data_IF_104972219050
#
_entry.id   IF_104972219050
#
_cell.length_a   1.000
_cell.length_b   1.000
_cell.length_c   1.000
_cell.angle_alpha   90.00
_cell.angle_beta   90.00
_cell.angle_gamma   90.00
#
_symmetry.space_group_name_H-M   'P 1'
#
loop_
_entity.id
_entity.type
_entity.pdbx_description
1 polymer ?
#
# COMPACT_ATOMS: atom_id res chain seq x y z
N UNK A 1 -14.54 -22.46 -24.38
CA UNK A 1 -13.88 -22.85 -23.30
C UNK A 1 -12.87 -21.49 -23.56
N UNK A 2 -12.92 -20.20 -22.51
CA UNK A 2 -11.83 -19.46 -22.22
C UNK A 2 -11.08 -19.27 -22.02
N UNK A 3 -9.46 -19.17 -22.59
CA UNK A 3 -8.60 -19.74 -22.06
C UNK A 3 -7.59 -19.11 -21.29
N UNK A 4 -7.50 -19.76 -19.87
CA UNK A 4 -7.32 -19.11 -18.88
C UNK A 4 -5.40 -18.53 -19.01
N UNK A 5 -5.26 -17.33 -18.54
CA UNK A 5 -4.35 -16.43 -18.63
C UNK A 5 -3.66 -16.56 -17.21
N UNK A 6 -3.91 -17.13 -16.54
CA UNK A 6 -3.38 -17.15 -15.10
C UNK A 6 -1.75 -16.99 -14.80
N UNK A 7 -1.25 -17.89 -15.85
CA UNK A 7 0.77 -18.13 -15.56
C UNK A 7 0.89 -16.61 -15.88
N UNK A 8 -0.09 -16.11 -16.01
CA UNK A 8 0.69 -14.66 -17.16
C UNK A 8 0.62 -13.70 -16.16
N UNK A 9 -0.64 -13.36 -15.20
CA UNK A 9 -0.89 -12.67 -14.34
C UNK A 9 -0.55 -12.99 -12.59
N UNK A 10 -0.44 -13.91 -12.42
CA UNK A 10 0.24 -14.75 -10.99
C UNK A 10 0.99 -13.86 -10.57
N UNK A 11 1.99 -13.87 -11.41
CA UNK A 11 3.48 -13.75 -11.46
C UNK A 11 3.27 -11.84 -10.68
N UNK A 12 2.60 -11.69 -11.84
CA UNK A 12 2.11 -9.94 -11.36
C UNK A 12 1.20 -9.56 -10.30
N UNK A 13 0.47 -10.17 -9.75
CA UNK A 13 0.02 -10.01 -8.96
C UNK A 13 1.24 -9.96 -7.33
N UNK A 14 1.77 -11.04 -7.59
CA UNK A 14 3.04 -11.64 -6.38
C UNK A 14 3.78 -10.29 -6.97
N UNK A 15 4.45 -9.81 -7.76
CA UNK A 15 5.18 -8.41 -8.04
C UNK A 15 4.58 -7.74 -7.27
N UNK A 16 3.69 -6.76 -7.21
CA UNK A 16 2.44 -6.56 -7.16
C UNK A 16 1.94 -5.73 -5.79
N UNK A 17 2.29 -7.19 -4.72
CA UNK A 17 2.20 -7.32 -3.19
C UNK A 17 3.23 -7.23 -2.87
N UNK A 18 4.38 -7.61 -3.39
CA UNK A 18 5.59 -7.44 -2.68
C UNK A 18 6.17 -5.75 -2.74
N UNK A 19 5.87 -5.01 -4.13
CA UNK A 19 5.94 -3.87 -4.15
C UNK A 19 5.31 -2.56 -2.98
N UNK A 20 3.82 -3.27 -2.82
CA UNK A 20 3.06 -2.63 -1.47
C UNK A 20 3.69 -3.04 -0.35
N UNK A 21 4.09 -4.32 0.13
CA UNK A 21 4.56 -4.53 1.63
C UNK A 21 6.01 -3.74 1.60
N UNK A 22 6.80 -3.34 0.33
CA UNK A 22 8.26 -2.61 0.33
C UNK A 22 7.96 -1.32 0.95
N UNK A 23 6.51 -0.61 0.10
CA UNK A 23 6.21 0.69 0.48
C UNK A 23 5.62 1.28 2.03
N UNK A 24 5.23 0.05 2.24
CA UNK A 24 4.24 0.10 4.15
C UNK A 24 5.79 -0.10 4.76
N UNK A 25 6.49 -0.95 4.51
CA UNK A 25 7.86 -0.77 5.30
C UNK A 25 8.83 -0.06 5.29
N UNK A 26 8.85 0.70 3.99
CA UNK A 26 9.40 2.03 4.07
C UNK A 26 8.91 3.17 5.12
N UNK A 27 7.38 3.18 5.06
CA UNK A 27 6.75 4.41 5.67
C UNK A 27 7.16 3.93 7.07
N UNK A 28 6.83 2.54 7.93
CA UNK A 28 7.67 2.04 8.97
C UNK A 28 8.75 2.24 9.23
N UNK A 29 10.02 1.85 8.91
CA UNK A 29 11.55 1.49 8.69
C UNK A 29 12.02 2.95 9.10
N UNK A 30 11.56 3.46 7.80
CA UNK A 30 12.85 4.71 7.72
C UNK A 30 12.37 5.80 8.74
N UNK A 31 13.44 6.26 9.18
CA UNK A 31 13.57 7.49 10.34
C UNK A 31 14.02 8.80 9.79
N UNK A 32 13.22 9.94 10.25
CA UNK A 32 12.87 11.48 9.66
C UNK A 32 11.99 11.96 9.69
N UNK A 33 11.80 12.87 8.46
CA UNK A 33 10.67 13.50 8.29
C UNK A 33 10.11 12.70 7.18
N UNK A 34 8.63 12.54 7.28
CA UNK A 34 7.85 11.48 6.39
C UNK A 34 7.78 12.26 5.43
N UNK A 35 7.53 11.83 4.24
CA UNK A 35 7.29 12.72 3.08
C UNK A 35 5.72 12.47 2.70
N UNK A 36 4.95 12.94 2.63
CA UNK A 36 3.45 12.81 2.19
C UNK A 36 3.20 11.99 0.49
N UNK A 37 4.26 12.40 0.21
CA UNK A 37 4.08 11.38 -1.58
C UNK A 37 4.69 9.71 -1.25
N UNK A 38 5.07 9.57 0.16
CA UNK A 38 5.08 8.32 0.10
C UNK A 38 4.24 7.65 1.03
N UNK A 39 3.26 7.90 1.51
CA UNK A 39 2.05 7.56 1.94
C UNK A 39 1.47 7.33 0.52
N UNK A 40 1.30 8.27 -0.50
CA UNK A 40 0.62 8.21 -1.40
C UNK A 40 1.15 6.99 -2.36
N UNK A 41 2.34 6.93 -2.22
CA UNK A 41 3.13 5.64 -3.19
C UNK A 41 2.40 4.29 -2.73
N UNK A 42 2.55 4.35 -0.89
CA UNK A 42 2.28 2.77 -0.35
C UNK A 42 0.54 2.65 -0.62
N UNK A 43 -0.32 3.78 -0.77
CA UNK A 43 -2.06 3.79 -1.39
C UNK A 43 -1.92 3.29 -2.73
N UNK A 44 -1.33 3.79 -3.52
CA UNK A 44 -1.28 3.18 -5.20
C UNK A 44 -0.84 2.33 -5.01
N UNK A 45 0.39 1.27 -4.45
CA UNK A 45 0.95 0.38 -4.20
C UNK A 45 0.21 -0.66 -4.01
N UNK A 46 -0.55 -0.63 -2.91
CA UNK A 46 -1.92 -0.73 -2.50
C UNK A 46 -3.11 -1.70 -3.38
N UNK A 47 -3.40 -0.44 -3.87
CA UNK A 47 -4.59 -0.59 -5.22
C UNK A 47 -3.97 -1.09 -5.96
N UNK A 48 -3.24 -1.34 -6.98
CA UNK A 48 -2.25 -1.92 -8.11
C UNK A 48 -2.37 -3.61 -6.97
N UNK A 49 -2.07 -3.82 -6.05
CA UNK A 49 -1.86 -4.91 -5.80
C UNK A 49 -3.25 -5.88 -5.62
N UNK A 50 -3.97 -5.04 -5.17
CA UNK A 50 -5.57 -5.54 -4.84
C UNK A 50 -6.08 -5.86 -6.54
N UNK A 51 -5.94 -4.29 -7.42
CA UNK A 51 -6.35 -5.30 -8.49
C UNK A 51 -5.59 -6.61 -9.31
N UNK A 52 -4.53 -6.43 -9.46
CA UNK A 52 -3.44 -7.49 -9.53
C UNK A 52 -3.93 -9.13 -8.85
N UNK A 53 -4.49 -9.27 -7.66
CA UNK A 53 -4.80 -10.33 -6.90
C UNK A 53 -6.41 -10.36 -7.60
N UNK A 54 -7.37 -9.85 -7.97
CA UNK A 54 -8.31 -9.73 -8.61
C UNK A 54 -8.70 -10.29 -9.67
N UNK A 55 -7.81 -9.60 -10.50
CA UNK A 55 -7.22 -9.90 -11.98
C UNK A 55 -6.95 -11.89 -11.86
N UNK A 56 -6.13 -11.70 -11.16
CA UNK A 56 -5.58 -13.57 -10.93
C UNK A 56 -6.29 -14.43 -10.50
N UNK A 57 -7.55 -13.62 -9.59
CA UNK A 57 -8.56 -14.77 -9.07
C UNK A 57 -9.54 -15.06 -10.16
N UNK A 58 -9.65 -14.20 -10.91
CA UNK A 58 -10.48 -14.37 -12.11
C UNK A 58 -10.73 -15.20 -12.67
N UNK A 59 -8.73 -15.00 -13.49
CA UNK A 59 -8.62 -16.33 -14.10
C UNK A 59 -8.24 -17.60 -14.02
N UNK A 60 -7.50 -17.35 -12.64
CA UNK A 60 -7.87 -18.89 -11.99
C UNK A 60 -9.20 -19.72 -11.74
N UNK A 61 -10.53 -18.87 -11.69
CA UNK A 61 -11.52 -19.14 -11.27
C UNK A 61 -12.17 -20.33 -12.45
N UNK A 62 -11.21 -19.68 -14.06
CA UNK A 62 -11.16 -19.96 -15.37
C UNK A 62 -11.07 -21.78 -15.30
N UNK A 63 -10.01 -21.70 -14.74
CA UNK A 63 -9.03 -23.54 -15.11
C UNK A 63 -8.88 -23.53 -13.51
N UNK A 64 -9.43 -24.28 -12.18
CA UNK A 64 -9.08 -23.95 -10.84
C UNK A 64 -8.19 -25.04 -10.40
N UNK A 65 -7.78 -26.33 -11.22
CA UNK A 65 -6.80 -27.06 -10.79
C UNK A 65 -5.34 -26.67 -10.78
N UNK A 66 -5.81 -26.50 -12.57
CA UNK A 66 -4.14 -25.91 -13.05
C UNK A 66 -3.50 -24.63 -11.89
N UNK A 67 -4.69 -23.35 -11.62
CA UNK A 67 -4.27 -22.64 -11.16
C UNK A 67 -4.03 -22.66 -10.42
N UNK A 68 -4.26 -23.60 -9.05
CA UNK A 68 -3.39 -24.39 -7.86
C UNK A 68 -2.56 -24.70 -8.02
N UNK A 69 -2.25 -25.61 -8.52
CA UNK A 69 -0.71 -26.43 -8.91
C UNK A 69 -0.05 -25.06 -9.37
N UNK A 70 -0.38 -24.35 -10.03
CA UNK A 70 0.66 -22.73 -10.52
C UNK A 70 0.83 -21.96 -9.13
N UNK A 71 -0.09 -22.10 -8.57
CA UNK A 71 0.12 -21.01 -6.94
C UNK A 71 1.19 -21.93 -6.05
N UNK A 72 0.86 -23.20 -5.98
CA UNK A 72 1.51 -24.27 -5.18
C UNK A 72 3.16 -24.05 -6.03
N UNK A 73 3.22 -24.18 -6.98
CA UNK A 73 4.56 -24.45 -7.61
C UNK A 73 5.56 -22.84 -7.18
N UNK A 74 4.68 -22.14 -7.10
CA UNK A 74 4.99 -20.62 -6.53
C UNK A 74 5.85 -19.95 -4.92
N UNK A 75 5.00 -21.76 -4.08
CA UNK A 75 5.05 -21.21 -2.77
C UNK A 75 4.01 -20.46 -2.21
N UNK A 76 3.21 -20.27 -2.92
CA UNK A 76 1.85 -19.30 -2.32
C UNK A 76 0.95 -20.22 -1.99
N UNK A 77 -0.43 -19.59 -1.83
CA UNK A 77 -1.63 -20.31 -0.98
C UNK A 77 -1.78 -21.87 -2.21
N UNK A 78 -2.49 -22.67 -1.06
CA UNK A 78 -2.19 -24.05 -1.73
C UNK A 78 -4.14 -24.19 -3.12
N UNK A 79 -4.61 -23.46 -2.53
CA UNK A 79 -6.26 -22.93 -3.59
C UNK A 79 -6.50 -21.93 -3.46
N UNK A 80 -7.21 -22.18 -4.69
CA UNK A 80 -7.92 -20.37 -4.67
C UNK A 80 -8.66 -19.74 -3.81
N UNK A 81 -9.45 -20.79 -2.60
CA UNK A 81 -10.16 -20.26 -1.58
C UNK A 81 -9.15 -19.79 -0.22
N UNK A 82 -8.26 -20.41 -0.36
CA UNK A 82 -6.79 -19.39 0.68
C UNK A 82 -6.31 -18.51 0.03
N UNK A 83 -6.22 -18.21 -1.38
CA UNK A 83 -6.08 -17.01 -2.07
C UNK A 83 -7.03 -16.20 -1.92
N UNK A 84 -8.34 -16.22 -1.98
CA UNK A 84 -9.23 -15.71 -1.77
C UNK A 84 -9.43 -14.98 -0.27
N UNK A 85 -9.11 -15.53 0.62
CA UNK A 85 -9.51 -15.25 2.07
C UNK A 85 -8.35 -14.33 2.24
N UNK A 86 -7.18 -14.85 1.96
CA UNK A 86 -5.54 -14.01 2.69
C UNK A 86 -5.91 -12.78 1.49
N UNK A 87 -6.73 -12.22 0.46
CA UNK A 87 -7.26 -11.03 -0.49
C UNK A 87 -8.35 -10.39 0.90
N UNK A 88 -9.02 -11.27 1.72
CA UNK A 88 -10.09 -10.70 2.34
C UNK A 88 -9.45 -10.01 3.77
N UNK A 89 -8.13 -10.90 3.73
CA UNK A 89 -7.09 -10.33 4.99
C UNK A 89 -6.90 -8.85 4.62
N UNK A 90 -5.84 -8.61 3.48
CA UNK A 90 -5.44 -7.75 3.39
C UNK A 90 -6.18 -6.44 3.04
N UNK A 91 -7.47 -6.56 2.75
CA UNK A 91 -8.45 -5.85 2.39
C UNK A 91 -8.49 -4.96 3.95
N UNK A 92 -8.80 -5.94 4.43
CA UNK A 92 -9.49 -5.51 6.78
C UNK A 92 -8.58 -5.28 7.00
N UNK A 93 -6.98 -5.07 6.86
CA UNK A 93 -5.84 -4.63 7.52
C UNK A 93 -5.88 -3.55 6.81
N UNK A 94 -5.97 -2.91 5.63
CA UNK A 94 -5.97 -1.98 4.72
C UNK A 94 -6.84 -0.92 5.30
N UNK A 95 -7.99 -1.45 5.51
CA UNK A 95 -9.19 -0.17 6.27
C UNK A 95 -8.39 -0.10 7.35
N UNK A 96 -8.19 -0.80 8.01
CA UNK A 96 -7.65 0.00 9.36
C UNK A 96 -6.59 0.51 9.72
N UNK A 97 -5.86 0.14 8.71
CA UNK A 97 -4.62 1.33 8.35
C UNK A 97 -5.21 2.44 7.51
N UNK A 98 -6.01 2.44 6.82
CA UNK A 98 -6.65 3.72 6.35
C UNK A 98 -7.40 4.68 7.07
N UNK A 99 -8.03 3.82 8.33
CA UNK A 99 -8.78 4.84 9.23
C UNK A 99 -7.41 5.11 10.43
N UNK A 100 -6.67 4.60 10.85
CA UNK A 100 -5.71 4.50 11.72
C UNK A 100 -4.53 6.33 10.68
N UNK A 101 -4.06 5.99 9.74
CA UNK A 101 -4.04 6.88 8.94
C UNK A 101 -4.76 8.24 8.48
N UNK A 102 -6.20 7.91 8.40
CA UNK A 102 -7.04 8.82 8.58
C UNK A 102 -7.65 9.92 10.12
N UNK A 103 -7.24 8.94 10.92
CA UNK A 103 -7.00 9.73 12.64
C UNK A 103 -5.80 10.42 12.68
N UNK A 104 -4.53 10.07 12.24
CA UNK A 104 -3.28 10.46 12.07
C UNK A 104 -3.46 11.77 11.05
N UNK A 105 -4.43 11.93 10.17
CA UNK A 105 -4.19 13.18 9.50
C UNK A 105 -5.36 14.06 10.67
N UNK A 106 -6.29 13.97 11.03
CA UNK A 106 -7.32 14.64 11.72
C UNK A 106 -6.68 15.06 13.24
N UNK A 107 -5.03 14.71 13.67
CA UNK A 107 -4.26 15.37 14.90
C UNK A 107 -3.30 16.25 14.12
N UNK A 108 -3.08 16.22 12.90
CA UNK A 108 -2.45 17.59 12.46
C UNK A 108 -2.78 18.99 12.43
N UNK A 109 -1.96 19.62 12.80
CA UNK A 109 -2.33 21.34 12.63
C UNK A 109 -2.70 21.63 11.08
N UNK A 110 -2.99 22.40 10.77
CA UNK A 110 -3.20 23.07 9.46
C UNK A 110 -1.37 23.27 8.75
N UNK A 111 -0.76 24.16 9.72
CA UNK A 111 0.29 24.55 9.58
C UNK A 111 1.02 23.07 9.23
N UNK A 112 1.31 22.11 9.94
CA UNK A 112 2.18 21.01 9.69
C UNK A 112 1.54 20.59 7.59
N UNK A 113 0.75 21.03 7.25
CA UNK A 113 -0.07 20.39 5.89
C UNK A 113 0.15 21.78 5.11
N UNK A 114 -0.14 22.94 5.73
CA UNK A 114 -0.23 24.31 4.64
C UNK A 114 0.13 25.54 5.60
N UNK A 115 1.48 26.32 4.65
CA UNK A 115 1.69 27.78 5.91
C UNK A 115 2.07 28.65 4.91
N UNK A 116 1.92 29.65 5.49
CA UNK A 116 2.52 31.02 4.17
C UNK A 116 3.67 31.15 4.04
N UNK A 117 4.50 31.29 3.02
CA UNK A 117 5.48 31.31 2.70
C UNK A 117 5.85 32.69 1.49
N UNK A 118 6.83 33.12 1.47
CA UNK A 118 7.38 34.40 0.89
C UNK A 118 8.73 33.94 -0.31
N UNK A 119 8.65 34.01 -1.65
CA UNK A 119 9.15 33.97 -2.20
C UNK A 119 9.84 34.91 -3.57
N UNK A 120 11.15 35.00 -3.55
CA UNK A 120 11.39 36.26 -4.30
C UNK A 120 11.03 35.70 -5.99
N UNK A 121 10.12 36.80 -6.66
CA UNK A 121 9.95 37.21 -8.32
C UNK A 121 10.39 38.74 -8.39
N UNK A 122 11.21 38.28 -9.48
CA UNK A 122 11.90 39.81 -9.82
C UNK A 122 12.20 40.64 -8.73
N UNK A 123 12.89 40.24 -8.23
CA UNK A 123 12.65 41.28 -6.94
C UNK A 123 12.52 41.27 -6.17
N UNK A 124 10.61 41.42 -6.37
CA UNK A 124 9.64 41.56 -5.35
C UNK A 124 9.28 39.83 -4.53
N UNK A 125 9.54 40.71 -2.86
CA UNK A 125 9.02 39.83 -2.05
C UNK A 125 7.42 39.10 -2.22
N UNK A 126 6.83 38.17 -3.27
CA UNK A 126 5.68 37.64 -3.07
C UNK A 126 4.59 36.21 -1.96
N UNK A 127 4.07 36.78 -1.64
CA UNK A 127 3.32 35.94 -0.33
C UNK A 127 2.59 34.65 -1.09
N UNK A 128 2.90 33.54 -0.40
CA UNK A 128 1.69 32.21 -1.40
C UNK A 128 1.64 31.30 -0.28
N UNK A 129 1.19 30.47 -0.98
CA UNK A 129 0.50 29.25 0.34
C UNK A 129 1.55 28.40 -0.30
N UNK A 130 2.38 27.59 0.71
CA UNK A 130 3.12 26.58 0.74
C UNK A 130 2.53 25.29 0.98
N UNK A 131 2.63 24.24 0.30
CA UNK A 131 2.25 23.13 0.96
C UNK A 131 3.74 22.32 1.17
N UNK A 132 3.43 22.05 2.61
CA UNK A 132 4.33 20.73 3.34
C UNK A 132 4.00 19.37 2.49
N UNK A 133 5.68 19.38 2.21
CA UNK A 133 5.91 18.23 1.46
C UNK A 133 6.35 16.91 2.36
N UNK A 134 6.92 17.30 3.65
CA UNK A 134 7.14 15.96 4.70
C UNK A 134 6.79 16.99 6.20
N UNK A 135 6.61 15.24 6.59
CA UNK A 135 5.84 16.18 8.31
C UNK A 135 7.08 15.41 8.97
N UNK A 136 7.18 16.41 9.83
CA UNK A 136 8.69 16.37 11.20
C UNK A 136 8.74 14.32 11.58
N UNK A 137 9.71 14.22 11.85
CA UNK A 137 9.47 12.48 12.44
C UNK A 137 9.12 12.80 13.67
N UNK A 138 8.78 13.42 14.70
CA UNK A 138 7.87 13.48 16.26
C UNK A 138 6.35 13.01 15.52
N UNK A 139 6.06 13.95 14.72
CA UNK A 139 4.77 14.05 14.19
C UNK A 139 4.25 13.07 13.34
N UNK A 140 5.25 12.05 12.71
CA UNK A 140 4.96 11.09 11.87
C UNK A 140 5.38 9.69 12.87
N UNK A 141 5.54 9.61 14.14
CA UNK A 141 5.77 8.37 14.61
C UNK A 141 4.76 7.80 15.02
N UNK A 142 3.16 8.31 15.50
CA UNK A 142 2.08 7.82 15.67
C UNK A 142 1.84 6.56 14.13
N UNK A 143 1.89 7.39 12.87
CA UNK A 143 1.63 6.48 11.86
C UNK A 143 2.30 5.58 11.65
N UNK A 144 3.90 5.29 11.85
CA UNK A 144 4.98 4.57 11.59
C UNK A 144 4.40 3.38 12.80
N UNK A 145 4.46 3.70 14.03
CA UNK A 145 4.34 2.95 15.18
C UNK A 145 2.58 2.41 15.25
N UNK A 146 1.83 2.36 14.02
CA UNK A 146 0.54 1.85 14.10
C UNK A 146 0.40 0.69 14.06
N UNK A 147 -0.22 -0.24 14.78
CA UNK A 147 0.00 -1.60 15.08
C UNK A 147 -0.74 -2.06 13.49
N UNK A 148 -2.03 -1.59 12.84
CA UNK A 148 -2.57 -1.17 11.81
C UNK A 148 -1.55 -1.22 10.60
N UNK A 149 -0.72 -0.87 10.70
CA UNK A 149 0.77 -0.91 9.67
C UNK A 149 1.27 -2.42 9.59
N UNK A 150 1.47 -2.93 11.13
CA UNK A 150 2.48 -3.93 11.31
C UNK A 150 1.26 -5.00 10.63
N UNK A 151 0.06 -5.26 10.76
CA UNK A 151 -0.99 -6.32 10.67
C UNK A 151 -1.35 -6.25 8.93
N UNK A 152 -1.42 -5.02 8.24
CA UNK A 152 -1.37 -4.93 6.81
C UNK A 152 0.48 -5.73 6.06
N UNK A 153 1.44 -5.01 6.97
CA UNK A 153 2.48 -5.91 5.87
C UNK A 153 2.66 -7.39 6.47
N UNK A 154 2.22 -7.75 7.67
CA UNK A 154 2.27 -8.65 8.12
C UNK A 154 1.21 -9.86 7.13
N UNK A 155 -0.10 -9.47 6.71
CA UNK A 155 -1.15 -9.90 6.09
C UNK A 155 -0.96 -10.22 4.54
N UNK A 156 -0.23 -9.18 3.80
CA UNK A 156 0.70 -9.09 2.59
C UNK A 156 1.95 -10.02 2.76
N UNK A 157 2.52 -10.09 3.78
CA UNK A 157 3.82 -11.37 3.55
C UNK A 157 3.49 -12.81 4.16
N UNK A 158 1.92 -13.04 4.64
CA UNK A 158 1.12 -14.38 4.81
C UNK A 158 0.86 -14.32 2.92
N UNK A 159 1.06 -13.78 2.38
CA UNK A 159 0.15 -13.86 0.46
C UNK A 159 1.78 -14.09 -0.23
N UNK A 160 3.53 -14.25 0.29
CA UNK A 160 4.37 -14.52 -0.03
C UNK A 160 5.30 -13.08 -0.87
N UNK A 161 5.00 -11.79 0.17
CA UNK A 161 5.36 -10.96 -0.13
C UNK A 161 6.89 -10.81 1.32
#
# INVERSE_FOLDING_TARGET
MALSRFPAVMPRAAEAVIAAADALRYIRDTSGDLRLREIDGAIEALRAAKLACLAALAEGQKQPVAAEAFMASLGGPETLADFGAALAQIDAAATAWNDSWAAWLNTLAVSDLIQPATMLREGVDTRYIARIEAVPDATAAPLRQAQALDDLIAALEATGA
#
